data_IF_353400766091
#
_entry.id   IF_353400766091
#
_cell.length_a   1.000
_cell.length_b   1.000
_cell.length_c   1.000
_cell.angle_alpha   90.00
_cell.angle_beta   90.00
_cell.angle_gamma   90.00
#
_symmetry.space_group_name_H-M   'P 1'
#
loop_
_entity.id
_entity.type
_entity.pdbx_description
1 polymer ?
#
# COMPACT_ATOMS: atom_id res chain seq x y z
N UNK A 1 22.76 27.19 -11.51
CA UNK A 1 22.10 26.17 -10.83
C UNK A 1 21.98 24.76 -12.22
N UNK A 2 23.47 24.20 -12.70
CA UNK A 2 23.40 23.55 -13.75
C UNK A 2 22.43 22.41 -13.52
N UNK A 3 21.28 22.36 -14.39
CA UNK A 3 20.47 20.83 -14.33
C UNK A 3 20.98 19.65 -14.63
N UNK A 4 21.43 18.69 -13.58
CA UNK A 4 22.04 17.08 -14.25
C UNK A 4 21.04 16.32 -15.29
N UNK A 5 21.69 16.09 -16.59
CA UNK A 5 21.29 15.62 -17.48
C UNK A 5 20.71 14.55 -17.11
N UNK A 6 19.86 14.07 -17.72
CA UNK A 6 18.46 12.84 -17.52
C UNK A 6 19.53 11.75 -17.08
N UNK A 7 21.05 11.45 -18.17
CA UNK A 7 22.00 10.01 -18.03
C UNK A 7 22.68 10.59 -16.89
N UNK A 8 22.84 11.19 -16.49
CA UNK A 8 23.72 12.07 -15.10
C UNK A 8 23.32 11.43 -13.94
N UNK A 9 21.73 11.52 -13.71
CA UNK A 9 20.76 11.71 -12.87
C UNK A 9 20.74 9.86 -12.72
N UNK A 10 20.62 9.46 -13.38
CA UNK A 10 20.39 7.43 -13.34
C UNK A 10 22.12 6.93 -13.18
N UNK A 11 23.07 7.88 -14.37
CA UNK A 11 24.41 7.48 -13.27
C UNK A 11 24.04 7.08 -11.46
N UNK A 12 24.14 8.42 -11.01
CA UNK A 12 23.71 8.68 -9.80
C UNK A 12 23.08 7.99 -8.95
N UNK A 13 22.06 7.26 -9.26
CA UNK A 13 20.91 6.90 -9.01
C UNK A 13 21.83 5.55 -8.80
N UNK A 14 22.40 5.07 -10.20
CA UNK A 14 22.87 3.54 -9.77
C UNK A 14 24.60 3.20 -8.78
N UNK A 15 24.75 4.57 -8.72
CA UNK A 15 26.19 4.74 -7.55
C UNK A 15 25.75 4.48 -6.51
N UNK A 16 24.18 5.27 -6.14
CA UNK A 16 23.43 5.23 -4.61
C UNK A 16 23.71 3.46 -4.23
N UNK A 17 23.06 2.98 -5.14
CA UNK A 17 22.91 1.54 -5.12
C UNK A 17 24.32 0.32 -5.53
N UNK A 18 25.75 1.43 -4.80
CA UNK A 18 27.11 0.43 -4.72
C UNK A 18 27.19 1.28 -3.68
N UNK A 19 28.36 0.26 -3.32
CA UNK A 19 28.75 0.70 -2.12
C UNK A 19 30.81 -0.08 -2.63
N UNK A 20 31.43 0.85 -2.36
CA UNK A 20 32.78 0.27 -2.69
C UNK A 20 33.70 -0.49 -0.83
N UNK A 21 34.14 -1.60 -0.91
CA UNK A 21 35.12 -1.91 0.24
C UNK A 21 36.48 -1.22 0.42
N UNK A 22 36.74 -0.50 1.45
CA UNK A 22 37.98 0.12 1.95
C UNK A 22 38.77 -0.90 1.76
N UNK A 23 39.15 -1.98 1.90
CA UNK A 23 39.99 -3.19 1.69
C UNK A 23 40.50 -3.82 0.48
N UNK A 24 41.67 -4.01 0.21
CA UNK A 24 41.96 -4.26 -1.30
C UNK A 24 42.04 -3.54 -2.45
N UNK A 25 43.23 -3.33 -3.39
CA UNK A 25 43.67 -3.01 -4.13
C UNK A 25 42.54 -2.96 -5.58
N UNK A 26 41.63 -4.06 -5.42
CA UNK A 26 40.31 -4.08 -7.02
C UNK A 26 39.23 -3.19 -6.23
N UNK A 27 38.81 -1.87 -6.99
CA UNK A 27 37.59 -1.59 -6.83
C UNK A 27 36.91 -2.16 -6.88
N UNK A 28 35.95 -3.58 -6.32
CA UNK A 28 34.98 -3.70 -6.29
C UNK A 28 33.64 -3.36 -5.23
N UNK A 29 32.94 -3.09 -6.58
CA UNK A 29 31.81 -2.38 -6.30
C UNK A 29 30.61 -3.47 -5.87
N UNK A 30 30.17 -3.86 -4.86
CA UNK A 30 29.13 -4.52 -3.68
C UNK A 30 27.58 -3.60 -4.32
N UNK A 31 26.40 -4.10 -4.16
CA UNK A 31 25.15 -3.78 -3.97
C UNK A 31 24.72 -3.19 -2.23
N UNK A 32 24.47 -2.09 -2.40
CA UNK A 32 23.80 -1.36 -0.64
C UNK A 32 22.89 -2.43 -0.52
N UNK A 33 23.31 -2.72 1.10
CA UNK A 33 21.91 -3.78 1.41
C UNK A 33 20.96 -3.88 1.53
N UNK A 34 20.37 -2.52 0.47
CA UNK A 34 18.85 -1.55 1.02
C UNK A 34 18.42 -2.04 -0.56
N UNK A 35 19.22 -2.18 -1.20
CA UNK A 35 18.95 -2.41 -2.94
C UNK A 35 18.37 -3.71 -2.91
N UNK A 36 17.73 -3.96 -3.82
CA UNK A 36 16.68 -5.51 -4.00
C UNK A 36 17.64 -6.53 -4.67
N UNK A 37 19.08 -6.38 -4.69
CA UNK A 37 19.73 -7.30 -5.59
C UNK A 37 20.08 -8.38 -4.61
N UNK A 38 20.00 -9.96 -4.84
CA UNK A 38 19.85 -10.72 -4.36
C UNK A 38 21.63 -10.88 -4.22
N UNK A 39 22.42 -11.16 -3.62
CA UNK A 39 24.26 -11.60 -4.13
C UNK A 39 23.93 -13.22 -4.79
N UNK A 40 25.01 -13.35 -5.58
CA UNK A 40 25.30 -14.46 -6.61
C UNK A 40 24.24 -15.92 -6.14
N UNK A 41 23.61 -16.35 -6.67
CA UNK A 41 22.50 -17.25 -6.04
C UNK A 41 21.16 -17.78 -7.11
N UNK A 42 20.91 -18.79 -7.38
CA UNK A 42 19.57 -19.09 -7.87
C UNK A 42 18.05 -18.92 -6.47
N UNK A 43 17.34 -18.24 -7.22
CA UNK A 43 16.15 -17.50 -6.58
C UNK A 43 15.04 -18.42 -5.82
N UNK A 44 15.31 -19.52 -6.91
CA UNK A 44 14.35 -20.95 -6.46
C UNK A 44 15.07 -21.89 -7.01
N UNK A 45 15.02 -23.13 -6.48
CA UNK A 45 14.87 -24.54 -6.34
C UNK A 45 13.75 -25.32 -7.02
N UNK A 46 14.01 -26.22 -8.40
CA UNK A 46 12.82 -27.30 -8.40
C UNK A 46 12.43 -27.89 -7.41
N UNK A 47 11.32 -28.60 -7.24
CA UNK A 47 11.13 -29.37 -6.20
C UNK A 47 11.35 -30.68 -6.84
N UNK A 48 12.35 -31.36 -5.61
CA UNK A 48 12.54 -32.42 -5.91
C UNK A 48 11.48 -33.95 -6.41
N UNK A 49 10.09 -33.01 -5.81
CA UNK A 49 8.99 -34.07 -5.96
C UNK A 49 8.53 -33.73 -7.16
N UNK A 50 8.81 -34.52 -8.23
CA UNK A 50 7.98 -34.46 -9.37
C UNK A 50 6.39 -34.23 -9.13
N UNK A 51 5.50 -33.46 -9.25
CA UNK A 51 4.47 -33.30 -9.28
C UNK A 51 3.82 -34.23 -11.22
N UNK A 52 3.84 -35.85 -10.85
CA UNK A 52 2.89 -36.20 -11.82
C UNK A 52 1.82 -35.66 -12.49
N UNK A 53 1.57 -34.49 -12.53
CA UNK A 53 0.33 -34.26 -13.05
C UNK A 53 0.52 -32.44 -14.24
N UNK A 54 1.77 -32.83 -14.64
CA UNK A 54 1.26 -31.33 -15.50
C UNK A 54 2.74 -31.31 -16.17
N UNK A 55 3.37 -30.27 -17.27
CA UNK A 55 4.07 -29.59 -18.26
C UNK A 55 5.22 -28.99 -17.36
N UNK A 56 4.97 -28.30 -16.56
CA UNK A 56 5.50 -27.19 -15.52
C UNK A 56 6.37 -27.86 -13.88
N UNK A 57 7.62 -27.25 -14.19
CA UNK A 57 7.92 -27.60 -12.97
C UNK A 57 7.59 -27.15 -11.72
N UNK A 58 7.61 -27.00 -10.47
CA UNK A 58 6.91 -26.43 -9.34
C UNK A 58 8.68 -26.00 -8.36
N UNK A 59 8.24 -24.34 -8.12
CA UNK A 59 10.14 -23.75 -7.75
C UNK A 59 9.48 -23.27 -6.40
N UNK A 60 10.30 -23.66 -5.70
CA UNK A 60 10.61 -22.97 -4.00
C UNK A 60 11.75 -22.11 -3.78
N UNK A 61 11.92 -21.27 -3.03
CA UNK A 61 13.22 -20.36 -2.03
C UNK A 61 14.57 -21.48 -2.34
N UNK A 62 15.12 -21.18 -2.45
CA UNK A 62 16.68 -21.91 -2.02
C UNK A 62 16.56 -22.36 -0.51
N UNK A 63 16.18 -20.95 0.07
CA UNK A 63 16.71 -20.80 1.59
C UNK A 63 15.60 -22.17 2.30
N UNK A 64 14.18 -22.07 2.03
CA UNK A 64 13.52 -23.70 2.54
C UNK A 64 12.90 -24.14 1.26
N UNK A 65 13.14 -25.06 0.63
CA UNK A 65 13.34 -26.00 -0.57
C UNK A 65 12.52 -26.81 -0.10
N UNK A 66 12.06 -27.31 0.87
CA UNK A 66 10.85 -28.23 1.84
C UNK A 66 10.31 -28.26 3.00
N UNK A 67 10.59 -26.75 3.46
CA UNK A 67 9.87 -26.50 4.49
C UNK A 67 8.64 -25.44 3.81
N UNK A 68 7.59 -25.02 4.66
CA UNK A 68 6.72 -24.33 4.71
C UNK A 68 7.29 -22.88 5.58
N UNK A 69 7.92 -21.91 5.41
CA UNK A 69 8.48 -21.02 5.92
C UNK A 69 6.46 -20.39 6.69
N UNK A 70 6.32 -20.51 7.68
CA UNK A 70 5.45 -19.32 8.28
C UNK A 70 5.53 -18.55 9.44
N UNK A 71 7.03 -18.00 9.87
CA UNK A 71 7.39 -17.40 10.70
C UNK A 71 8.95 -17.23 10.29
N UNK A 72 9.53 -15.80 10.70
CA UNK A 72 10.68 -15.91 10.93
C UNK A 72 11.62 -16.51 11.85
N UNK A 73 12.83 -17.28 11.47
CA UNK A 73 12.88 -18.10 12.95
C UNK A 73 14.04 -17.05 14.03
N UNK A 74 14.11 -15.63 13.72
CA UNK A 74 14.89 -14.31 14.88
C UNK A 74 13.65 -13.94 14.99
N UNK A 75 12.86 -13.52 14.18
CA UNK A 75 11.36 -13.15 14.72
C UNK A 75 10.00 -14.34 14.82
N UNK A 76 10.07 -15.05 15.89
CA UNK A 76 9.13 -16.19 15.89
C UNK A 76 7.83 -15.64 15.85
N UNK A 77 7.90 -13.95 16.46
CA UNK A 77 6.57 -13.17 17.18
C UNK A 77 5.76 -12.66 15.91
N UNK A 78 6.92 -12.46 14.99
CA UNK A 78 6.02 -12.01 13.86
C UNK A 78 5.03 -12.72 12.72
N UNK A 79 3.67 -12.74 13.41
CA UNK A 79 3.02 -13.88 12.85
C UNK A 79 1.94 -12.45 11.67
N UNK A 80 1.86 -12.12 11.79
CA UNK A 80 0.78 -11.43 10.65
C UNK A 80 1.64 -9.77 10.16
N UNK A 81 0.39 -9.36 9.02
CA UNK A 81 1.44 -7.97 8.15
C UNK A 81 1.16 -6.87 9.35
N UNK A 82 0.28 -7.13 9.94
CA UNK A 82 -0.02 -5.70 11.20
C UNK A 82 1.71 -6.15 12.43
N UNK A 83 1.84 -7.18 12.97
CA UNK A 83 3.12 -7.81 13.30
C UNK A 83 4.13 -7.22 12.70
N UNK A 84 4.56 -7.65 11.50
CA UNK A 84 5.56 -7.52 10.23
C UNK A 84 5.58 -5.32 10.63
N UNK A 85 4.42 -5.06 10.33
CA UNK A 85 4.44 -4.08 10.09
C UNK A 85 5.17 -2.63 11.30
N UNK A 86 4.58 -3.54 12.38
CA UNK A 86 5.14 -2.64 13.78
C UNK A 86 6.61 -3.05 13.67
N UNK A 87 6.91 -4.37 14.38
CA UNK A 87 8.42 -4.49 14.09
C UNK A 87 9.35 -3.66 13.19
N UNK A 88 8.89 -3.38 11.85
CA UNK A 88 9.65 -2.56 10.77
C UNK A 88 9.48 -1.24 11.29
N UNK A 89 8.49 -0.43 11.82
CA UNK A 89 7.62 0.91 12.18
C UNK A 89 8.72 1.32 14.14
N UNK A 90 9.01 0.53 14.52
CA UNK A 90 9.68 -0.09 15.98
C UNK A 90 11.40 0.16 15.54
N UNK A 91 11.70 -0.40 14.64
CA UNK A 91 12.76 -1.12 14.46
C UNK A 91 13.65 0.30 13.59
N UNK A 92 13.06 0.76 12.39
CA UNK A 92 13.17 1.63 11.61
C UNK A 92 12.60 3.03 11.49
N UNK A 93 12.06 3.61 12.69
CA UNK A 93 11.09 4.90 12.83
C UNK A 93 11.46 5.99 11.58
N UNK A 94 12.23 6.32 10.90
CA UNK A 94 13.01 7.39 10.40
C UNK A 94 13.24 7.48 9.44
N UNK A 95 13.34 5.90 8.80
CA UNK A 95 13.65 5.42 7.43
C UNK A 95 12.23 5.75 6.76
N UNK A 96 13.02 6.10 5.87
CA UNK A 96 12.35 6.42 4.66
C UNK A 96 11.06 5.61 4.25
N UNK A 97 9.76 5.61 3.94
CA UNK A 97 9.23 4.42 3.38
C UNK A 97 8.44 4.72 2.32
N UNK A 98 7.29 5.88 2.76
CA UNK A 98 6.94 5.78 1.38
C UNK A 98 7.11 7.12 0.73
N UNK A 99 7.49 7.40 -0.52
CA UNK A 99 8.26 8.39 -1.48
C UNK A 99 6.75 8.93 -2.28
N UNK A 100 7.03 10.19 -2.41
CA UNK A 100 6.24 10.71 -3.54
C UNK A 100 6.77 11.78 -4.43
N UNK A 101 6.56 12.08 -5.32
CA UNK A 101 7.09 13.08 -6.31
C UNK A 101 5.98 14.29 -6.83
N UNK A 102 4.65 13.64 -7.18
CA UNK A 102 3.93 14.56 -7.62
C UNK A 102 3.80 15.72 -6.63
N UNK A 103 3.65 16.66 -6.82
CA UNK A 103 2.99 17.85 -5.82
C UNK A 103 1.96 18.05 -6.31
N UNK A 104 1.13 18.49 -4.99
CA UNK A 104 -0.26 19.05 -5.03
C UNK A 104 -0.71 19.89 -6.35
N UNK A 105 -0.01 20.65 -7.22
CA UNK A 105 -0.17 21.41 -8.41
C UNK A 105 0.04 20.16 -9.63
N UNK A 106 0.09 19.15 -9.47
CA UNK A 106 0.85 17.94 -10.32
C UNK A 106 1.36 17.62 -11.27
N UNK A 107 2.87 18.90 -10.40
CA UNK A 107 4.41 18.90 -11.30
C UNK A 107 5.07 17.92 -10.64
N UNK A 108 6.13 17.55 -11.27
CA UNK A 108 7.19 16.15 -10.67
C UNK A 108 8.10 17.25 -10.41
N UNK A 109 8.24 16.77 -9.19
CA UNK A 109 9.35 17.32 -7.85
C UNK A 109 10.64 16.56 -7.81
N UNK A 110 10.69 16.87 -6.61
CA UNK A 110 11.79 15.66 -6.08
C UNK A 110 11.53 15.05 -5.13
N UNK A 111 11.39 13.93 -4.58
CA UNK A 111 10.65 12.93 -3.72
C UNK A 111 10.63 13.72 -2.33
N UNK A 112 9.11 13.64 -2.15
CA UNK A 112 8.74 13.86 -0.76
C UNK A 112 8.54 12.59 -0.23
N UNK A 113 9.37 12.06 1.42
CA UNK A 113 8.74 10.60 2.01
C UNK A 113 7.59 10.79 3.46
N UNK A 114 7.26 9.98 3.59
CA UNK A 114 6.67 9.73 4.88
C UNK A 114 7.80 8.80 5.48
N UNK A 115 8.09 9.00 6.60
CA UNK A 115 8.91 8.08 7.86
C UNK A 115 7.84 6.60 7.78
N UNK A 116 8.58 5.91 8.58
CA UNK A 116 7.33 4.57 8.62
C UNK A 116 7.07 5.12 10.22
N UNK A 117 7.34 5.77 10.95
CA UNK A 117 6.60 6.31 12.54
C UNK A 117 5.52 7.00 11.88
N UNK A 118 5.89 8.41 10.71
CA UNK A 118 4.56 9.00 9.60
C UNK A 118 3.31 8.53 9.41
N UNK A 119 3.88 7.08 9.06
CA UNK A 119 3.25 6.02 8.46
C UNK A 119 2.15 5.55 9.29
N UNK A 120 3.22 4.74 10.32
CA UNK A 120 2.29 4.13 11.25
C UNK A 120 0.90 4.98 12.38
N UNK A 121 1.53 6.53 12.21
CA UNK A 121 0.59 7.83 12.88
C UNK A 121 -0.91 7.80 12.05
N UNK A 122 -0.60 7.69 10.57
CA UNK A 122 -1.38 7.86 9.64
C UNK A 122 -2.54 6.55 9.51
N UNK A 123 -1.70 5.22 9.67
CA UNK A 123 -2.49 4.20 9.71
C UNK A 123 -3.56 4.01 11.20
N UNK A 124 -2.97 4.35 12.36
CA UNK A 124 -3.77 4.57 13.18
C UNK A 124 -4.90 5.28 13.45
N UNK A 125 -4.65 6.35 12.55
CA UNK A 125 -5.48 7.37 12.40
C UNK A 125 -6.90 6.85 11.37
N UNK A 126 -6.21 6.30 10.11
CA UNK A 126 -7.12 5.67 9.29
C UNK A 126 -8.40 4.79 9.78
N UNK A 127 -7.71 3.66 10.52
CA UNK A 127 -8.64 2.64 10.87
C UNK A 127 -9.06 2.80 11.88
N UNK A 128 -8.96 3.78 12.71
CA UNK A 128 -10.00 4.17 14.52
C UNK A 128 -10.82 5.19 13.59
N UNK A 129 -10.90 6.10 12.68
CA UNK A 129 -11.61 6.65 11.72
C UNK A 129 -12.44 6.04 11.15
N UNK A 130 -12.15 4.78 10.43
CA UNK A 130 -12.98 4.14 9.70
C UNK A 130 -14.15 3.37 11.16
N UNK A 131 -13.58 2.83 11.96
CA UNK A 131 -14.50 2.79 13.29
C UNK A 131 -15.57 3.80 13.80
N UNK A 132 -14.90 5.09 13.97
CA UNK A 132 -15.60 5.95 14.42
C UNK A 132 -17.02 6.00 13.47
N UNK A 133 -16.58 6.02 11.73
CA UNK A 133 -17.72 6.34 10.93
C UNK A 133 -18.69 4.52 11.09
N UNK A 134 -18.72 3.77 11.77
CA UNK A 134 -19.45 2.75 11.98
C UNK A 134 -18.74 1.74 11.44
N UNK A 135 -17.49 1.39 10.75
CA UNK A 135 -17.29 0.57 9.25
C UNK A 135 -16.14 -0.38 10.41
N UNK A 136 -17.50 -1.53 10.82
CA UNK A 136 -16.06 -2.68 11.58
C UNK A 136 -15.53 -3.75 11.13
N UNK A 137 -15.26 -4.49 12.38
CA UNK A 137 -13.81 -5.32 11.82
C UNK A 137 -14.38 -6.51 10.88
N UNK A 138 -13.96 -7.30 10.53
CA UNK A 138 -14.21 -7.93 8.96
C UNK A 138 -15.29 -6.91 7.93
N UNK A 139 -15.37 -5.42 8.03
CA UNK A 139 -15.53 -4.75 6.48
C UNK A 139 -14.75 -5.22 5.41
N UNK A 140 -15.10 -4.82 4.25
CA UNK A 140 -14.56 -4.89 3.14
C UNK A 140 -14.22 -3.60 3.02
N UNK A 141 -12.98 -3.32 2.36
CA UNK A 141 -12.86 -1.87 2.08
C UNK A 141 -11.97 -1.54 0.49
N UNK A 142 -12.60 -0.86 0.24
CA UNK A 142 -12.04 -0.63 -1.41
C UNK A 142 -11.58 0.32 -1.54
N UNK A 143 -10.12 0.18 -2.41
CA UNK A 143 -9.11 1.14 -2.57
C UNK A 143 -8.86 1.27 -4.41
N UNK A 144 -10.10 2.59 -4.80
CA UNK A 144 -10.44 2.69 -5.99
C UNK A 144 -9.14 4.00 -6.91
N UNK A 145 -7.97 3.90 -6.60
CA UNK A 145 -7.02 4.39 -7.44
C UNK A 145 -5.51 4.16 -7.62
N UNK A 146 -5.04 4.47 -8.40
CA UNK A 146 -3.46 4.23 -8.52
C UNK A 146 -2.69 4.21 -7.75
N UNK A 147 -1.67 3.86 -7.59
CA UNK A 147 -0.43 3.59 -7.07
C UNK A 147 -0.20 5.12 -6.00
N UNK A 148 -0.18 4.44 -4.85
CA UNK A 148 0.23 5.97 -4.20
C UNK A 148 0.52 5.82 -2.67
N UNK A 149 0.94 6.46 -1.29
CA UNK A 149 1.38 6.17 -0.31
C UNK A 149 0.30 5.97 0.27
N UNK A 150 -1.47 6.84 0.22
CA UNK A 150 -2.32 6.57 0.89
C UNK A 150 -3.13 5.26 0.28
N UNK A 151 -2.65 4.40 -0.30
CA UNK A 151 -2.72 3.26 -0.71
C UNK A 151 -2.56 2.41 0.57
N UNK A 152 -1.35 2.12 0.36
CA UNK A 152 -0.16 1.63 1.64
C UNK A 152 -0.88 1.61 2.48
N UNK A 153 -0.98 3.01 3.14
CA UNK A 153 -1.15 3.37 4.41
C UNK A 153 -2.94 2.68 5.04
N UNK A 154 -3.80 2.71 3.74
CA UNK A 154 -5.23 2.13 4.46
C UNK A 154 -5.04 0.49 4.12
N UNK A 155 -3.62 0.20 3.64
CA UNK A 155 -3.78 -1.17 3.09
C UNK A 155 -3.54 -1.61 4.46
N UNK A 156 -2.47 -1.30 5.03
CA UNK A 156 -2.11 -1.22 6.80
C UNK A 156 -2.73 -1.08 7.95
N UNK A 157 -3.54 0.01 7.45
CA UNK A 157 -4.76 0.32 8.07
C UNK A 157 -6.07 -1.12 8.26
N UNK A 158 -6.23 -1.48 7.23
CA UNK A 158 -7.21 -2.98 7.03
C UNK A 158 -6.63 -4.17 8.21
N UNK A 159 -4.72 -4.50 7.61
CA UNK A 159 -4.64 -5.27 8.16
C UNK A 159 -4.60 -4.88 9.76
N UNK A 160 -4.39 -3.67 10.09
CA UNK A 160 -4.30 -3.58 11.78
C UNK A 160 -5.43 -3.66 12.51
N UNK A 161 -6.95 -3.51 11.84
CA UNK A 161 -8.07 -3.49 12.06
C UNK A 161 -9.06 -4.55 11.89
N UNK A 162 -8.59 -5.13 11.17
CA UNK A 162 -8.75 -6.35 10.99
C UNK A 162 -10.18 -6.34 9.66
N UNK A 163 -9.90 -5.01 8.77
CA UNK A 163 -10.87 -5.14 7.66
C UNK A 163 -9.89 -5.61 6.28
N UNK A 164 -10.66 -6.10 5.14
CA UNK A 164 -10.33 -6.92 4.38
C UNK A 164 -10.25 -5.54 2.85
N UNK A 165 -9.26 -5.53 2.71
CA UNK A 165 -8.48 -4.54 1.53
C UNK A 165 -9.13 -5.16 0.20
N UNK A 166 -9.77 -4.55 -0.56
CA UNK A 166 -10.25 -4.84 -1.91
C UNK A 166 -9.92 -3.80 -2.74
N UNK A 167 -8.63 -3.84 -3.44
CA UNK A 167 -8.23 -3.52 -5.32
C UNK A 167 -9.34 -3.31 -5.99
N UNK A 168 -9.75 -1.99 -6.47
CA UNK A 168 -10.62 -1.52 -7.75
C UNK A 168 -9.98 -0.84 -8.54
N UNK A 169 -9.63 -1.92 -9.96
CA UNK A 169 -8.74 -1.31 -11.10
C UNK A 169 -9.76 -0.26 -11.44
N UNK A 170 -9.20 0.99 -12.07
CA UNK A 170 -9.59 2.12 -12.92
C UNK A 170 -9.80 1.81 -14.42
N UNK A 171 -8.42 0.91 -14.40
CA UNK A 171 -9.12 0.98 -16.32
C UNK A 171 -10.20 -0.16 -16.64
N UNK A 172 -10.62 -1.14 -15.84
CA UNK A 172 -11.53 -1.74 -16.05
C UNK A 172 -13.00 -1.23 -16.57
N UNK A 173 -13.28 0.19 -15.95
CA UNK A 173 -14.53 0.45 -16.51
C UNK A 173 -15.66 0.29 -15.03
N UNK A 174 -16.55 0.78 -15.36
CA UNK A 174 -18.06 1.29 -14.36
C UNK A 174 -18.45 -0.34 -13.72
N UNK A 175 -18.89 -0.84 -15.06
CA UNK A 175 -19.53 -2.05 -14.56
C UNK A 175 -18.74 -3.17 -13.75
N UNK A 176 -17.14 -3.33 -13.92
CA UNK A 176 -16.28 -4.30 -13.64
C UNK A 176 -16.12 -3.75 -12.30
N UNK A 177 -15.92 -2.52 -11.89
CA UNK A 177 -16.44 -1.90 -10.40
C UNK A 177 -17.27 -2.09 -9.88
N UNK A 178 -18.76 -1.79 -9.97
CA UNK A 178 -19.78 -1.88 -10.01
C UNK A 178 -19.99 -3.48 -9.77
N UNK A 179 -19.57 -4.83 -10.05
CA UNK A 179 -19.64 -5.99 -10.09
C UNK A 179 -18.93 -6.39 -8.61
N UNK A 180 -17.41 -5.62 -8.91
CA UNK A 180 -16.62 -6.24 -7.61
C UNK A 180 -17.03 -5.51 -6.28
N UNK A 181 -17.66 -4.11 -6.30
CA UNK A 181 -18.85 -3.68 -5.36
C UNK A 181 -19.63 -4.51 -4.59
N UNK A 182 -20.24 -5.15 -6.00
CA UNK A 182 -21.31 -5.67 -5.25
C UNK A 182 -20.94 -7.07 -4.90
N UNK A 183 -20.27 -7.88 -5.25
CA UNK A 183 -19.56 -9.01 -5.55
C UNK A 183 -18.71 -9.31 -3.72
N UNK A 184 -18.17 -8.47 -3.76
CA UNK A 184 -17.38 -8.30 -2.13
C UNK A 184 -18.46 -7.52 -1.20
N UNK A 185 -19.28 -6.54 -1.31
CA UNK A 185 -19.98 -6.39 -0.43
C UNK A 185 -19.52 -5.30 0.40
N UNK A 186 -18.96 -4.54 -0.48
CA UNK A 186 -18.02 -3.11 0.43
C UNK A 186 -18.66 -2.26 0.97
N UNK A 187 -18.32 -1.99 1.81
CA UNK A 187 -18.95 -0.82 2.94
C UNK A 187 -18.23 0.07 2.99
N UNK A 188 -16.90 0.04 2.39
CA UNK A 188 -16.49 1.63 2.77
C UNK A 188 -14.97 1.77 1.47
N UNK A 189 -15.40 3.04 0.55
CA UNK A 189 -14.42 3.02 -0.70
C UNK A 189 -13.63 4.08 -0.49
N UNK A 190 -12.09 4.09 -0.36
CA UNK A 190 -11.37 5.35 -0.69
C UNK A 190 -10.95 5.28 -2.27
N UNK A 191 -11.44 6.49 -2.82
CA UNK A 191 -11.09 6.64 -4.03
C UNK A 191 -10.10 8.62 -4.14
N UNK A 192 -10.21 8.94 -5.52
CA UNK A 192 -9.75 9.97 -5.50
C UNK A 192 -10.88 10.42 -6.36
N UNK A 193 -10.87 12.38 -6.53
CA UNK A 193 -12.16 12.97 -7.13
C UNK A 193 -12.26 12.55 -8.57
N UNK A 194 -11.38 11.65 -9.54
CA UNK A 194 -11.84 11.37 -10.34
C UNK A 194 -12.43 10.09 -10.85
N UNK A 195 -12.41 8.80 -10.16
CA UNK A 195 -13.00 8.23 -9.66
C UNK A 195 -14.44 8.35 -8.61
N UNK A 196 -14.34 9.59 -7.70
CA UNK A 196 -15.64 9.41 -7.28
C UNK A 196 -16.85 9.52 -8.01
N UNK A 197 -16.49 10.65 -9.34
CA UNK A 197 -17.81 10.74 -10.35
C UNK A 197 -18.11 9.26 -10.79
N UNK A 198 -17.05 8.27 -11.28
CA UNK A 198 -17.76 7.41 -11.43
C UNK A 198 -18.69 6.49 -10.62
N UNK A 199 -18.16 6.26 -9.44
CA UNK A 199 -19.23 5.72 -8.34
C UNK A 199 -20.88 6.42 -8.41
N UNK A 200 -20.72 7.73 -7.90
CA UNK A 200 -21.74 8.63 -8.14
C UNK A 200 -22.58 8.28 -9.07
N UNK A 201 -22.35 8.03 -10.25
CA UNK A 201 -22.80 7.67 -11.65
C UNK A 201 -23.84 6.22 -11.20
N UNK A 202 -23.34 5.57 -10.45
CA UNK A 202 -24.11 4.30 -9.87
C UNK A 202 -24.31 3.84 -8.56
N UNK A 203 -24.36 4.98 -7.76
CA UNK A 203 -24.40 4.65 -6.06
C UNK A 203 -25.62 4.07 -5.85
N UNK A 204 -26.86 4.37 -6.75
CA UNK A 204 -28.05 3.55 -6.25
C UNK A 204 -27.87 1.75 -6.39
N UNK A 205 -26.85 1.59 -7.31
CA UNK A 205 -26.64 0.08 -7.74
C UNK A 205 -25.80 -0.36 -6.74
N UNK A 206 -24.83 0.29 -5.94
CA UNK A 206 -24.11 -0.51 -4.91
C UNK A 206 -24.42 -0.20 -3.05
N UNK A 207 -25.60 -0.71 -3.22
CA UNK A 207 -26.16 -0.67 -1.61
C UNK A 207 -25.58 -0.92 -0.32
N UNK A 208 -24.41 -1.50 -0.31
CA UNK A 208 -23.52 -2.12 0.68
C UNK A 208 -22.93 -0.93 1.73
N UNK A 209 -22.55 0.20 0.89
CA UNK A 209 -21.65 0.93 0.87
C UNK A 209 -22.02 2.20 1.97
N UNK A 210 -21.84 2.26 2.79
CA UNK A 210 -21.66 3.33 4.42
C UNK A 210 -21.21 4.61 3.92
N UNK A 211 -20.27 4.64 3.39
CA UNK A 211 -18.90 6.02 3.69
C UNK A 211 -17.86 5.78 2.23
N UNK A 212 -18.09 6.75 1.51
CA UNK A 212 -16.78 7.52 0.84
C UNK A 212 -15.62 8.09 1.11
N UNK A 213 -14.50 7.79 1.15
CA UNK A 213 -13.49 8.62 1.12
C UNK A 213 -12.89 8.81 0.70
N UNK A 214 -12.73 10.76 -0.28
CA UNK A 214 -12.16 11.02 -0.79
C UNK A 214 -10.39 11.34 -0.67
N UNK A 215 -9.50 10.88 -1.04
CA UNK A 215 -8.04 11.29 -1.63
C UNK A 215 -7.65 12.33 -2.47
N UNK A 216 -7.14 13.87 -1.89
CA UNK A 216 -7.24 14.77 -2.36
C UNK A 216 -7.75 15.35 -2.68
N UNK A 217 -9.39 15.55 -2.20
CA UNK A 217 -10.28 16.73 -1.94
C UNK A 217 -10.32 17.24 -0.82
N UNK A 218 -10.95 18.27 -0.58
CA UNK A 218 -10.94 19.58 0.52
C UNK A 218 -12.62 19.26 1.03
N UNK A 219 -12.83 18.93 2.17
CA UNK A 219 -14.46 18.66 2.70
C UNK A 219 -15.29 20.32 1.33
N UNK A 220 -15.17 20.64 1.49
CA UNK A 220 -15.85 22.15 1.34
C UNK A 220 -16.15 21.88 -0.39
N UNK A 221 -15.41 21.10 -1.20
CA UNK A 221 -15.20 20.71 -2.36
C UNK A 221 -16.04 18.98 -2.76
N UNK A 222 -16.33 18.43 -1.67
CA UNK A 222 -17.12 17.16 -1.83
C UNK A 222 -18.49 17.45 -2.10
N UNK A 223 -19.19 16.93 -3.19
CA UNK A 223 -20.24 17.23 -3.30
C UNK A 223 -21.65 16.07 -2.23
N UNK A 224 -22.68 17.47 -2.19
CA UNK A 224 -23.45 16.92 -1.29
C UNK A 224 -24.20 15.83 -2.32
N UNK A 225 -24.73 14.92 -1.07
CA UNK A 225 -25.52 13.61 -1.42
C UNK A 225 -27.23 14.16 -1.67
N UNK A 226 -27.85 13.62 -2.20
CA UNK A 226 -30.01 13.91 -1.83
C UNK A 226 -29.74 13.41 -0.48
N UNK A 227 -30.59 14.03 0.36
CA UNK A 227 -31.47 13.31 1.45
C UNK A 227 -31.79 12.34 1.27
N UNK A 228 -31.16 11.17 2.36
CA UNK A 228 -31.51 9.63 2.37
C UNK A 228 -31.15 8.64 1.74
N UNK A 229 -29.76 9.04 1.12
CA UNK A 229 -29.28 8.03 0.35
C UNK A 229 -28.03 7.44 1.75
N UNK A 230 -28.17 7.82 2.94
CA UNK A 230 -27.45 7.10 3.97
C UNK A 230 -26.16 6.62 3.21
N UNK A 231 -25.54 6.71 2.39
CA UNK A 231 -23.96 7.43 1.98
C UNK A 231 -23.59 8.43 2.82
N UNK A 232 -22.17 8.24 3.54
CA UNK A 232 -21.71 9.50 3.87
C UNK A 232 -20.34 9.63 3.21
N UNK A 233 -20.08 10.35 2.55
CA UNK A 233 -18.81 11.20 2.15
C UNK A 233 -17.68 12.24 3.15
N UNK A 234 -16.16 11.84 2.99
CA UNK A 234 -16.04 12.17 3.60
C UNK A 234 -14.60 12.40 3.10
N UNK A 235 -13.46 13.27 3.33
CA UNK A 235 -12.30 13.65 3.06
C UNK A 235 -11.97 12.54 3.53
N UNK A 236 -9.88 12.23 2.80
CA UNK A 236 -9.09 12.07 3.81
C UNK A 236 -8.41 12.35 4.77
N UNK A 237 -8.46 13.71 4.67
CA UNK A 237 -8.05 14.34 5.66
C UNK A 237 -8.86 14.47 7.03
N UNK A 238 -9.94 14.78 6.42
CA UNK A 238 -11.10 14.61 7.72
C UNK A 238 -11.15 13.09 8.47
N UNK A 239 -10.82 12.25 7.76
CA UNK A 239 -10.69 11.30 8.36
C UNK A 239 -9.37 10.60 9.18
N UNK A 240 -8.45 11.59 8.92
CA UNK A 240 -7.33 11.36 9.82
C UNK A 240 -7.27 12.34 11.03
N UNK A 241 -8.08 13.14 10.92
CA UNK A 241 -8.24 13.84 12.52
C UNK A 241 -9.11 12.95 13.23
N UNK A 242 -10.52 12.28 13.12
CA UNK A 242 -11.58 11.93 13.28
C UNK A 242 -10.79 10.40 14.18
N UNK A 243 -9.95 10.71 15.35
CA UNK A 243 -9.59 9.43 15.72
C UNK A 243 -10.07 9.02 16.89
N UNK A 244 -10.96 7.64 16.60
CA UNK A 244 -11.82 7.08 17.79
C UNK A 244 -10.89 6.66 19.54
N UNK A 245 -10.86 7.52 20.63
CA UNK A 245 -10.48 7.29 21.36
C UNK A 245 -11.01 5.95 22.16
N UNK A 246 -11.10 4.74 21.59
CA UNK A 246 -11.07 3.69 22.49
C UNK A 246 -9.37 3.19 23.35
N UNK A 247 -10.19 3.51 24.43
CA UNK A 247 -8.95 3.38 26.06
C UNK A 247 -9.44 1.65 26.08
#
# INVERSE_FOLDING_TARGET
>A
MEFSSPAQRRLETVRSHLVSSPADDETSLFLNPTASASPEGSYSVVLPEKLDTGKWNVYRSTKSPMKLISRFDDHPEIGTLHENFVHAAETYPDNKYLGTRVRPDGTIGEYTWMTYAETAVAREAIGSGLLFHGINQGARVGLYFINRPEWLVVDHACAAYSFISVPLYDTLGPDAVKFAVNHATLQAIFCVPQTLNTLLSFLDEIPSIDLIVVVGGADENLPSLPQGTGVKIVSYQKLLSQVAFYI
#
